data_IF_188985810390
#
_entry.id   IF_188985810390
#
_cell.length_a   1.000
_cell.length_b   1.000
_cell.length_c   1.000
_cell.angle_alpha   90.00
_cell.angle_beta   90.00
_cell.angle_gamma   90.00
#
_symmetry.space_group_name_H-M   'P 1'
#
loop_
_entity.id
_entity.type
_entity.pdbx_description
1 polymer ?
#
# COMPACT_ATOMS: atom_id res chain seq x y z
N UNK A 1 8.39 1.95 36.27
CA UNK A 1 7.75 2.94 35.49
C UNK A 1 7.16 2.44 34.01
N UNK A 2 6.12 1.67 33.99
CA UNK A 2 5.90 0.70 32.77
C UNK A 2 4.99 1.80 31.72
N UNK A 3 5.85 2.39 30.19
CA UNK A 3 5.84 3.01 29.03
C UNK A 3 5.24 1.91 28.28
N UNK A 4 3.95 0.93 28.67
CA UNK A 4 3.71 0.31 27.02
C UNK A 4 2.92 1.37 26.41
N UNK A 5 3.82 1.06 25.27
CA UNK A 5 3.46 1.88 23.68
C UNK A 5 2.48 1.79 23.39
N UNK A 6 1.61 2.52 22.86
CA UNK A 6 0.18 2.92 22.19
C UNK A 6 0.34 2.80 21.00
N UNK A 7 0.82 1.40 20.27
CA UNK A 7 0.22 1.21 18.89
C UNK A 7 -1.21 1.37 18.47
N UNK A 8 -1.16 1.97 17.07
CA UNK A 8 -2.45 2.16 16.61
C UNK A 8 -3.45 1.11 16.98
N UNK A 9 -4.34 1.16 17.83
CA UNK A 9 -5.82 0.56 18.18
C UNK A 9 -5.98 -0.32 16.80
N UNK A 10 -5.94 -1.62 16.95
CA UNK A 10 -6.00 -2.70 15.90
C UNK A 10 -7.65 -2.65 14.78
N UNK A 11 -7.80 -2.30 14.18
CA UNK A 11 -9.36 -2.47 13.52
C UNK A 11 -9.82 -3.63 13.43
N UNK A 12 -10.93 -3.79 13.74
CA UNK A 12 -11.64 -5.06 13.54
C UNK A 12 -12.19 -5.99 12.27
N UNK A 13 -12.36 -6.90 11.95
CA UNK A 13 -13.03 -7.00 10.48
C UNK A 13 -13.56 -6.68 9.63
N UNK A 14 -14.58 -5.41 10.24
CA UNK A 14 -15.89 -5.22 9.55
C UNK A 14 -14.83 -3.60 9.12
N UNK A 15 -14.29 -3.04 10.01
CA UNK A 15 -13.34 -1.95 9.83
C UNK A 15 -12.32 -1.86 9.05
N UNK A 16 -11.92 -2.99 8.81
CA UNK A 16 -10.54 -3.43 7.67
C UNK A 16 -11.45 -3.36 6.53
N UNK A 17 -12.66 -4.18 6.66
CA UNK A 17 -13.16 -4.42 5.26
C UNK A 17 -13.58 -3.17 4.32
N UNK A 18 -14.12 -2.53 5.40
CA UNK A 18 -14.59 -1.02 5.24
C UNK A 18 -13.63 -0.26 4.79
N UNK A 19 -12.87 0.14 5.54
CA UNK A 19 -11.34 1.04 4.98
C UNK A 19 -10.72 0.31 3.33
N UNK A 20 -10.34 -1.14 3.22
CA UNK A 20 -9.96 -1.50 1.86
C UNK A 20 -11.45 -1.53 1.17
N UNK A 21 -12.31 -0.89 0.90
CA UNK A 21 -13.31 -1.12 0.33
C UNK A 21 -13.57 0.56 -0.19
N UNK A 22 -13.27 1.23 0.60
CA UNK A 22 -13.19 2.93 0.57
C UNK A 22 -11.76 3.02 -0.37
N UNK A 23 -10.92 2.75 0.34
CA UNK A 23 -9.50 2.81 -0.58
C UNK A 23 -9.62 2.40 -2.28
N UNK A 24 -10.49 1.63 -2.55
CA UNK A 24 -10.24 0.52 -3.92
C UNK A 24 -11.25 1.68 -4.33
N UNK A 25 -12.22 2.29 -3.77
CA UNK A 25 -13.42 3.42 -4.97
C UNK A 25 -12.65 4.58 -4.53
N UNK A 26 -11.69 4.40 -3.83
CA UNK A 26 -10.76 6.37 -4.08
C UNK A 26 -9.62 5.61 -5.52
N UNK A 27 -8.74 5.13 -5.37
CA UNK A 27 -8.11 4.49 -6.56
C UNK A 27 -9.12 4.25 -7.78
N UNK A 28 -9.91 3.56 -7.62
CA UNK A 28 -11.30 3.28 -8.55
C UNK A 28 -12.09 4.77 -9.36
N UNK A 29 -11.59 6.04 -8.76
CA UNK A 29 -12.63 6.82 -8.85
C UNK A 29 -12.51 7.28 -10.27
N UNK A 30 -13.57 8.20 -11.13
CA UNK A 30 -13.26 8.68 -11.92
C UNK A 30 -12.35 9.61 -12.34
N UNK A 31 -11.06 9.87 -12.05
CA UNK A 31 -9.88 11.14 -11.96
C UNK A 31 -8.81 10.40 -13.03
N UNK A 32 -9.28 8.68 -13.07
CA UNK A 32 -8.03 7.56 -13.65
C UNK A 32 -6.55 7.36 -12.88
N UNK A 33 -7.03 7.27 -11.54
CA UNK A 33 -6.13 6.58 -10.84
C UNK A 33 -5.89 7.61 -9.65
N UNK A 34 -5.28 7.58 -8.58
CA UNK A 34 -4.68 8.27 -7.63
C UNK A 34 -2.96 8.48 -7.74
N UNK A 35 -2.69 10.11 -7.75
CA UNK A 35 -1.41 9.89 -7.98
C UNK A 35 -0.57 9.04 -6.29
N UNK A 36 0.26 8.45 -7.08
CA UNK A 36 1.57 7.64 -5.67
C UNK A 36 2.79 8.67 -5.30
N UNK A 37 3.20 8.98 -6.59
CA UNK A 37 4.36 10.14 -6.42
C UNK A 37 4.60 10.57 -7.39
N UNK A 38 5.60 11.25 -8.16
CA UNK A 38 5.99 11.99 -9.12
C UNK A 38 6.03 11.01 -10.67
N UNK A 39 5.66 9.90 -10.00
CA UNK A 39 6.45 9.23 -11.25
C UNK A 39 5.57 7.89 -11.63
N UNK A 40 4.41 7.61 -10.88
CA UNK A 40 3.50 6.77 -11.00
C UNK A 40 2.23 7.11 -9.92
N UNK A 41 1.01 6.25 -10.40
CA UNK A 41 -0.21 6.48 -10.04
C UNK A 41 -0.89 5.03 -9.68
N UNK A 42 -1.64 4.75 -8.52
CA UNK A 42 -2.49 3.63 -8.68
C UNK A 42 -3.64 4.01 -9.18
N UNK A 43 -4.16 3.04 -10.20
CA UNK A 43 -5.30 3.06 -11.27
C UNK A 43 -6.33 2.10 -11.19
N UNK A 44 -5.86 0.84 -10.45
CA UNK A 44 -7.24 0.02 -10.07
C UNK A 44 -6.99 -0.61 -8.88
N UNK A 45 -8.07 -0.94 -7.68
CA UNK A 45 -7.81 -1.71 -6.91
C UNK A 45 -9.11 -2.57 -6.55
N UNK A 46 -8.90 -3.86 -6.62
CA UNK A 46 -10.01 -5.02 -6.12
C UNK A 46 -9.35 -5.07 -4.80
N UNK A 47 -10.82 -5.05 -3.70
CA UNK A 47 -10.95 -5.58 -2.40
C UNK A 47 -11.75 -6.85 -1.90
N UNK A 48 -11.08 -7.41 -1.58
CA UNK A 48 -11.81 -9.27 -1.11
C UNK A 48 -11.47 -9.58 0.69
N UNK A 49 -12.20 -9.29 1.43
CA UNK A 49 -12.58 -9.83 2.74
C UNK A 49 -11.22 -8.82 3.56
N UNK A 50 -10.19 -9.26 3.66
CA UNK A 50 -9.04 -8.52 4.17
C UNK A 50 -7.71 -7.83 3.65
N UNK A 51 -8.55 -7.91 2.27
CA UNK A 51 -7.02 -8.06 1.02
C UNK A 51 -7.10 -6.74 0.01
N UNK A 52 -6.63 -6.09 0.05
CA UNK A 52 -6.70 -4.97 -1.31
C UNK A 52 -5.40 -5.43 -2.44
N UNK A 53 -5.84 -5.79 -3.45
CA UNK A 53 -4.96 -5.71 -4.63
C UNK A 53 -5.04 -4.39 -5.23
N UNK A 54 -3.77 -3.90 -5.27
CA UNK A 54 -3.86 -2.48 -5.99
C UNK A 54 -3.02 -2.64 -7.35
N UNK A 55 -3.59 -1.96 -8.38
CA UNK A 55 -2.46 -1.68 -9.64
C UNK A 55 -1.96 -0.90 -9.74
N UNK A 56 -0.69 -0.32 -9.57
CA UNK A 56 0.10 0.75 -9.86
C UNK A 56 1.21 0.79 -11.30
N UNK A 57 0.54 1.96 -11.58
CA UNK A 57 1.13 2.00 -13.59
C UNK A 57 2.32 3.41 -13.14
N UNK A 58 3.55 3.03 -13.05
CA UNK A 58 4.58 4.05 -13.48
C UNK A 58 4.55 4.61 -15.06
N UNK A 59 5.07 6.22 -14.77
CA UNK A 59 5.14 6.88 -16.34
C UNK A 59 6.13 6.95 -16.88
N UNK A 60 7.32 5.96 -16.68
CA UNK A 60 8.47 5.79 -17.14
C UNK A 60 8.29 4.07 -17.56
N UNK A 61 8.94 3.89 -19.25
CA UNK A 61 9.35 2.25 -19.92
C UNK A 61 10.12 1.87 -18.77
N UNK A 62 9.82 0.37 -19.32
CA UNK A 62 11.01 -0.50 -18.63
C UNK A 62 12.25 -0.22 -18.85
N UNK A 63 12.68 0.50 -19.96
CA UNK A 63 14.24 0.86 -20.70
C UNK A 63 14.23 1.58 -19.01
N UNK A 64 13.93 2.40 -18.58
CA UNK A 64 13.81 3.70 -17.68
C UNK A 64 13.73 3.50 -16.65
N UNK A 65 13.47 2.37 -15.96
CA UNK A 65 13.35 1.72 -14.90
C UNK A 65 14.63 1.51 -14.63
N UNK A 66 15.48 2.30 -13.40
CA UNK A 66 16.76 1.95 -12.86
C UNK A 66 16.68 0.52 -12.23
N UNK A 67 17.99 0.12 -11.75
CA UNK A 67 18.15 -1.41 -10.64
C UNK A 67 17.82 -0.40 -9.01
N UNK A 68 16.06 -1.95 -8.99
CA UNK A 68 15.75 -1.23 -7.61
C UNK A 68 14.97 -0.94 -7.69
N UNK A 69 14.40 -0.77 -8.68
CA UNK A 69 12.79 0.09 -9.20
C UNK A 69 11.68 -0.33 -7.89
N UNK A 70 11.61 -1.65 -7.91
CA UNK A 70 10.71 -2.30 -7.30
C UNK A 70 10.61 -1.78 -5.68
N UNK A 71 12.13 -2.48 -5.16
CA UNK A 71 12.56 -1.67 -3.90
C UNK A 71 12.12 -0.66 -3.23
N UNK A 72 12.33 0.47 -4.25
CA UNK A 72 12.17 1.90 -3.90
C UNK A 72 10.46 1.98 -3.44
N UNK A 73 9.93 0.98 -4.39
CA UNK A 73 8.19 0.86 -4.47
C UNK A 73 7.77 0.29 -3.00
N UNK A 74 8.41 -0.83 -2.57
CA UNK A 74 8.36 -1.31 -1.20
C UNK A 74 8.86 -0.49 -0.09
N UNK A 75 9.62 0.28 -0.58
CA UNK A 75 10.11 1.49 0.99
C UNK A 75 8.65 2.58 0.70
N UNK A 76 8.33 2.97 -0.49
CA UNK A 76 7.65 3.76 -0.91
C UNK A 76 5.99 3.07 0.05
N UNK A 77 5.72 1.63 -0.03
CA UNK A 77 4.40 1.63 0.24
C UNK A 77 4.69 1.13 1.88
N UNK A 78 5.71 0.96 2.40
CA UNK A 78 6.24 1.05 3.58
C UNK A 78 5.84 2.59 4.44
N UNK A 79 6.58 3.40 3.78
CA UNK A 79 6.34 4.98 4.15
C UNK A 79 4.62 5.12 4.23
N UNK A 80 3.99 5.01 3.38
CA UNK A 80 2.88 5.05 3.59
C UNK A 80 1.76 4.65 3.92
N UNK A 81 2.06 3.15 4.14
CA UNK A 81 0.86 2.46 5.20
C UNK A 81 1.07 2.77 6.86
N UNK A 82 2.63 3.45 6.73
CA UNK A 82 2.93 3.19 8.56
C UNK A 82 3.11 4.56 9.15
N UNK A 83 2.79 5.77 7.68
CA UNK A 83 2.83 7.41 8.64
C UNK A 83 1.28 7.39 8.54
N UNK A 84 0.27 6.69 7.65
CA UNK A 84 -1.47 6.71 7.99
C UNK A 84 -1.99 5.81 8.81
N UNK A 85 -2.37 6.21 9.95
CA UNK A 85 -3.00 5.83 11.01
C UNK A 85 -3.79 4.76 11.29
N UNK A 86 -4.56 4.93 10.11
CA UNK A 86 -5.80 3.92 9.23
C UNK A 86 -5.69 3.10 9.01
N UNK A 87 -4.10 3.11 7.74
CA UNK A 87 -3.52 1.99 7.18
C UNK A 87 -2.98 1.11 8.23
N UNK A 88 -2.54 1.62 9.31
CA UNK A 88 -1.38 1.00 10.16
C UNK A 88 -2.32 0.38 11.25
N UNK A 89 -3.63 1.18 11.80
CA UNK A 89 -5.10 0.72 12.23
C UNK A 89 -5.48 -0.71 11.45
N UNK A 90 -5.51 -0.59 10.02
CA UNK A 90 -6.03 -1.56 9.20
C UNK A 90 -4.89 -2.94 9.19
N UNK A 91 -3.90 -2.49 8.75
CA UNK A 91 -2.70 -3.55 9.18
C UNK A 91 -2.36 -4.26 10.16
N UNK A 92 -2.55 -3.69 11.32
CA UNK A 92 -2.77 -4.24 12.92
C UNK A 92 -4.19 -5.24 12.69
N UNK A 93 -5.27 -4.99 12.38
CA UNK A 93 -6.25 -5.60 12.26
C UNK A 93 -6.38 -7.00 10.75
N UNK A 94 -5.39 -7.07 10.92
CA UNK A 94 -5.05 -8.08 9.95
C UNK A 94 -5.05 -7.57 8.01
N UNK A 95 -5.24 -6.24 7.83
CA UNK A 95 -4.64 -6.20 6.08
C UNK A 95 -4.14 -6.42 5.46
N UNK A 96 -4.49 -6.98 4.50
CA UNK A 96 -3.11 -7.22 3.41
C UNK A 96 -3.37 -6.58 2.38
N UNK A 97 -1.89 -5.41 1.99
CA UNK A 97 -1.60 -4.79 0.78
C UNK A 97 -0.90 -5.51 0.06
N UNK A 98 -1.67 -5.18 -1.23
CA UNK A 98 -0.39 -6.05 -2.52
C UNK A 98 -0.37 -5.30 -3.66
N UNK A 99 0.05 -4.65 -4.04
CA UNK A 99 0.64 -3.88 -4.94
C UNK A 99 1.94 -4.59 -6.28
N UNK A 100 1.04 -4.15 -7.65
CA UNK A 100 1.36 -5.21 -8.61
C UNK A 100 1.90 -3.71 -9.60
N UNK A 101 2.91 -3.56 -10.02
CA UNK A 101 3.41 -2.51 -10.80
C UNK A 101 3.59 -2.66 -12.11
N UNK A 102 3.19 -2.10 -13.07
CA UNK A 102 3.01 -2.08 -13.79
C UNK A 102 4.21 -0.78 -15.03
N UNK A 103 5.26 -0.95 -15.88
CA UNK A 103 5.51 0.14 -16.67
C UNK A 103 4.44 0.70 -17.41
N UNK A 104 5.24 2.02 -17.74
CA UNK A 104 4.97 2.52 -19.31
C UNK A 104 3.84 2.31 -20.27
N UNK A 105 4.58 0.83 -20.24
CA UNK A 105 4.60 -0.01 -21.74
C UNK A 105 3.64 -1.08 -21.32
N UNK A 106 2.92 -1.26 -19.83
CA UNK A 106 2.01 -2.10 -19.39
C UNK A 106 2.81 -3.70 -19.49
N UNK A 107 4.62 -3.31 -19.26
CA UNK A 107 5.15 -4.81 -18.73
C UNK A 107 4.74 -5.06 -16.67
N UNK A 108 5.02 -6.18 -16.81
CA UNK A 108 5.47 -6.42 -15.24
C UNK A 108 6.32 -5.85 -15.18
N UNK A 109 6.48 -5.05 -13.67
CA UNK A 109 7.76 -4.91 -13.05
C UNK A 109 7.90 -5.45 -11.59
N UNK A 110 6.57 -6.19 -11.46
CA UNK A 110 6.36 -7.14 -10.02
C UNK A 110 5.76 -6.62 -8.80
N UNK A 111 5.62 -7.17 -7.50
CA UNK A 111 4.70 -7.18 -6.75
C UNK A 111 5.49 -6.72 -5.16
N UNK A 112 4.89 -5.94 -4.93
CA UNK A 112 4.93 -5.78 -3.53
C UNK A 112 3.96 -6.00 -2.20
N UNK A 113 3.55 -7.46 -1.78
CA UNK A 113 3.16 -7.91 -0.57
C UNK A 113 3.10 -7.28 0.93
N UNK A 114 2.49 -6.77 1.69
CA UNK A 114 2.30 -5.96 2.77
C UNK A 114 1.88 -6.48 3.72
N UNK A 115 1.80 -6.99 5.06
CA UNK A 115 0.94 -7.61 6.08
C UNK A 115 1.47 -7.32 7.26
N UNK A 116 0.43 -7.69 8.43
CA UNK A 116 0.53 -7.47 9.54
C UNK A 116 1.53 -6.19 9.89
N UNK A 117 1.65 -6.59 11.13
CA UNK A 117 2.02 -5.06 12.05
C UNK A 117 3.61 -5.09 12.52
N UNK A 118 4.27 -6.36 11.94
CA UNK A 118 5.63 -6.06 12.07
C UNK A 118 6.49 -5.70 10.35
N UNK A 119 5.34 -5.62 9.63
CA UNK A 119 6.23 -4.82 8.31
C UNK A 119 7.00 -3.47 8.41
N UNK A 120 5.75 -2.54 9.74
CA UNK A 120 6.13 -0.90 9.96
C UNK A 120 7.85 -0.97 10.90
N UNK A 121 7.68 -2.08 11.82
CA UNK A 121 8.47 -1.97 13.05
C UNK A 121 9.77 -2.52 11.85
N UNK A 122 9.95 -3.86 11.50
CA UNK A 122 10.88 -4.19 10.36
C UNK A 122 11.58 -2.98 9.17
N UNK A 123 10.69 -2.41 8.54
CA UNK A 123 11.24 -1.10 7.77
C UNK A 123 11.43 0.22 8.75
N UNK A 124 11.62 0.17 10.30
CA UNK A 124 12.18 1.30 11.09
C UNK A 124 11.07 2.15 11.24
N UNK A 125 9.52 2.39 10.61
CA UNK A 125 8.57 3.17 11.10
C UNK A 125 8.07 2.44 12.10
N UNK A 126 8.15 3.16 12.96
CA UNK A 126 7.61 3.62 14.75
C UNK A 126 6.47 4.43 14.54
N UNK A 127 5.41 4.26 14.80
CA UNK A 127 4.39 5.06 14.81
C UNK A 127 4.54 5.11 16.89
#
# INVERSE_FOLDING_TARGET
MGLLGGGPQAMNADEVSAYLEGMAQEINGADGGLRYDDFSKLINAVHVEKQITIRGDSLLNMDKLGEGYLDSRKDQAANKLCSDADAAAALAGGATFVYNWFSADNQDIGMVTVRGTTFCEENGYSG
#
